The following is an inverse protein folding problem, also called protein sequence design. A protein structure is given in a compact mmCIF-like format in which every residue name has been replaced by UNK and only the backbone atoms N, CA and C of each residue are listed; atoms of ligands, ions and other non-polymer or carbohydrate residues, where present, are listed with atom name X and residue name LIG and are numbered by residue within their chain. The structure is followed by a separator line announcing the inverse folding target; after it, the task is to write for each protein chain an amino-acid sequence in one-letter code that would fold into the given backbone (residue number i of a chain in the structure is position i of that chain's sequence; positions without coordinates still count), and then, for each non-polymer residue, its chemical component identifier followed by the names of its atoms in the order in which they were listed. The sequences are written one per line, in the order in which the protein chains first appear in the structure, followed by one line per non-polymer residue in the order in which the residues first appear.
data_IF_149801263165
#
_entry.id   IF_149801263165
#
_cell.length_a   1.000
_cell.length_b   1.000
_cell.length_c   1.000
_cell.angle_alpha   90.00
_cell.angle_beta   90.00
_cell.angle_gamma   90.00
#
_symmetry.space_group_name_H-M   'P 1'
#
loop_
_entity.id
_entity.type
_entity.pdbx_description
1 polymer ?
#
# COMPACT_ATOMS: atom_id res chain seq x y z
N UNK A 1 4.18 21.41 56.58
CA UNK A 1 3.34 21.14 54.95
C UNK A 1 4.06 22.10 53.74
N UNK A 2 5.19 22.23 53.89
CA UNK A 2 5.80 23.30 53.12
C UNK A 2 6.49 22.70 51.92
N UNK A 3 6.76 20.99 51.96
CA UNK A 3 7.51 20.82 50.76
C UNK A 3 7.13 20.04 49.85
N UNK A 4 5.68 20.13 50.09
CA UNK A 4 4.66 19.05 48.84
C UNK A 4 4.44 20.15 47.87
N UNK A 5 4.27 21.22 47.90
CA UNK A 5 3.90 22.09 46.73
C UNK A 5 5.20 22.38 45.40
N UNK A 6 6.61 21.60 45.71
CA UNK A 6 7.67 21.63 44.79
C UNK A 6 7.25 20.44 44.03
N UNK A 7 6.85 19.40 44.56
CA UNK A 7 7.03 18.11 43.88
C UNK A 7 5.68 17.83 42.90
N UNK A 8 4.51 18.84 42.70
CA UNK A 8 4.08 18.82 41.90
C UNK A 8 4.16 20.23 40.61
N UNK A 9 5.51 20.83 41.08
CA UNK A 9 5.72 21.87 40.06
C UNK A 9 6.54 21.28 38.53
N UNK A 10 7.39 20.24 39.19
CA UNK A 10 8.35 19.32 38.14
C UNK A 10 8.05 18.19 37.43
N UNK A 11 6.10 17.91 37.62
CA UNK A 11 5.37 17.13 36.77
C UNK A 11 4.74 17.71 35.78
N UNK A 12 4.98 18.66 35.19
CA UNK A 12 4.11 19.19 34.35
C UNK A 12 5.09 19.75 32.74
N UNK A 13 6.57 19.07 32.98
CA UNK A 13 7.52 19.27 31.93
C UNK A 13 7.55 18.78 31.13
N UNK A 14 6.88 17.48 30.81
CA UNK A 14 6.96 15.97 29.88
C UNK A 14 6.36 15.62 29.05
N UNK A 15 5.26 16.93 28.54
CA UNK A 15 4.56 16.91 27.38
C UNK A 15 5.25 17.52 25.95
N UNK A 16 6.45 16.53 25.70
CA UNK A 16 6.78 16.63 24.32
C UNK A 16 6.01 15.83 23.81
N UNK A 17 4.95 16.97 22.82
CA UNK A 17 4.51 16.21 21.38
C UNK A 17 5.40 16.13 20.84
N UNK A 18 5.81 15.22 20.12
CA UNK A 18 6.71 15.22 19.32
C UNK A 18 5.67 15.40 17.66
N UNK A 19 6.08 16.39 17.49
CA UNK A 19 5.52 17.06 16.01
C UNK A 19 5.78 15.64 14.90
N UNK A 20 5.15 15.06 14.50
CA UNK A 20 5.19 13.93 13.91
C UNK A 20 5.47 15.08 12.35
N UNK A 21 6.58 15.01 11.98
CA UNK A 21 7.27 15.17 10.64
C UNK A 21 5.68 14.98 9.66
N UNK A 22 4.92 15.79 8.93
CA UNK A 22 3.78 15.37 7.87
C UNK A 22 4.80 15.43 7.04
N UNK A 23 5.81 14.10 6.63
CA UNK A 23 6.05 13.71 5.29
C UNK A 23 4.64 13.90 4.60
N UNK A 24 4.40 14.65 3.71
CA UNK A 24 3.34 15.05 2.81
C UNK A 24 3.19 13.63 1.82
N UNK A 25 2.40 12.67 1.86
CA UNK A 25 2.14 11.52 1.22
C UNK A 25 2.14 12.16 -0.26
N UNK A 26 2.81 11.20 -0.77
CA UNK A 26 2.77 11.02 -2.49
C UNK A 26 1.70 10.77 -2.88
N UNK A 27 0.64 10.13 -2.49
CA UNK A 27 -0.69 9.93 -2.72
C UNK A 27 -1.74 10.36 -2.29
N UNK A 28 -2.24 11.39 -3.56
CA UNK A 28 -2.93 12.76 -2.85
C UNK A 28 -4.49 11.67 -2.56
N UNK A 29 -5.14 12.52 -1.78
CA UNK A 29 -6.37 11.67 -1.63
C UNK A 29 -7.37 11.82 -3.17
N UNK A 30 -8.22 11.13 -3.10
CA UNK A 30 -9.19 11.45 -4.25
C UNK A 30 -9.82 9.92 -4.57
N UNK A 31 -10.32 9.71 -5.93
CA UNK A 31 -11.14 8.59 -6.67
C UNK A 31 -9.78 8.75 -7.63
N UNK A 32 -9.77 6.89 -8.25
CA UNK A 32 -8.68 6.77 -9.10
C UNK A 32 -9.42 5.84 -10.25
N UNK A 33 -9.31 5.55 -11.28
CA UNK A 33 -9.81 4.79 -12.27
C UNK A 33 -8.19 4.23 -12.96
N UNK A 34 -8.07 3.00 -13.18
CA UNK A 34 -7.35 2.71 -14.40
C UNK A 34 -7.40 0.77 -14.02
N UNK A 35 -5.84 0.17 -14.02
CA UNK A 35 -6.13 -1.14 -14.22
C UNK A 35 -4.54 -1.83 -13.29
N UNK A 36 -5.32 -3.06 -12.95
CA UNK A 36 -3.86 -3.77 -11.85
C UNK A 36 -3.30 -4.32 -13.27
N UNK A 37 -2.02 -4.43 -13.68
CA UNK A 37 -1.02 -4.92 -14.61
C UNK A 37 -0.81 -5.97 -13.33
N UNK A 38 -0.62 -7.33 -14.42
CA UNK A 38 0.17 -8.77 -13.23
C UNK A 38 0.84 -9.03 -15.12
N UNK A 39 1.95 -8.96 -14.76
CA UNK A 39 2.72 -9.54 -15.79
C UNK A 39 4.12 -10.70 -15.20
N UNK A 40 4.39 -11.30 -16.13
CA UNK A 40 6.05 -12.58 -15.55
C UNK A 40 6.86 -12.63 -16.55
N UNK A 41 7.66 -13.09 -16.25
CA UNK A 41 9.47 -13.03 -16.82
C UNK A 41 8.80 -14.10 -18.08
N UNK A 42 8.20 -15.25 -17.86
CA UNK A 42 7.88 -16.21 -18.78
C UNK A 42 6.65 -16.07 -19.42
N UNK A 43 6.23 -15.51 -19.12
CA UNK A 43 4.30 -15.58 -19.93
C UNK A 43 5.10 -13.89 -20.53
N UNK A 44 4.84 -14.31 -21.33
CA UNK A 44 4.62 -12.59 -23.07
C UNK A 44 3.33 -11.88 -22.85
N UNK A 45 1.88 -12.01 -22.09
CA UNK A 45 1.20 -11.37 -21.99
C UNK A 45 0.72 -10.72 -21.02
N UNK A 46 0.55 -9.56 -20.30
CA UNK A 46 -0.06 -9.49 -18.97
C UNK A 46 -1.21 -9.34 -18.94
N UNK A 47 -1.69 -9.83 -17.94
CA UNK A 47 -3.62 -10.34 -17.70
C UNK A 47 -3.78 -8.70 -16.77
N UNK A 48 -4.89 -8.31 -17.49
CA UNK A 48 -5.15 -6.81 -17.45
C UNK A 48 -6.88 -6.29 -16.55
N UNK A 49 -6.53 -5.73 -15.59
CA UNK A 49 -7.76 -6.39 -14.51
C UNK A 49 -8.48 -4.59 -14.21
N UNK A 50 -9.31 -4.40 -15.30
CA UNK A 50 -9.75 -2.81 -14.50
C UNK A 50 -10.62 -2.48 -13.04
N UNK A 51 -9.99 -1.57 -12.57
CA UNK A 51 -9.84 -0.86 -10.96
C UNK A 51 -10.53 0.20 -10.87
N UNK A 52 -11.18 0.72 -9.67
CA UNK A 52 -11.12 1.73 -9.01
C UNK A 52 -10.57 1.98 -7.72
N UNK A 53 -10.06 3.26 -7.40
CA UNK A 53 -9.65 3.29 -5.94
C UNK A 53 -9.79 4.39 -5.39
N UNK A 54 -10.20 4.51 -4.26
CA UNK A 54 -10.49 5.50 -3.11
C UNK A 54 -9.28 5.84 -1.99
N UNK A 55 -8.61 6.88 -2.41
CA UNK A 55 -7.66 7.18 -1.21
C UNK A 55 -8.17 8.70 -0.03
N UNK A 56 -8.47 8.14 1.13
CA UNK A 56 -9.44 9.44 1.61
C UNK A 56 -8.54 9.08 3.02
N UNK A 57 -7.81 10.16 3.91
CA UNK A 57 -7.24 9.68 5.29
C UNK A 57 -6.94 8.58 5.75
N UNK A 58 -5.66 8.47 4.58
CA UNK A 58 -4.62 7.18 4.95
C UNK A 58 -5.45 5.42 4.76
N UNK A 59 -6.73 6.00 4.48
CA UNK A 59 -7.59 4.74 4.26
C UNK A 59 -7.84 4.34 2.62
N UNK A 60 -7.19 2.97 1.99
CA UNK A 60 -7.98 2.88 0.53
C UNK A 60 -9.22 2.23 0.93
N UNK A 61 -10.03 2.23 -0.61
CA UNK A 61 -10.89 1.22 -1.03
C UNK A 61 -10.88 0.78 -2.33
N UNK A 62 -10.47 -0.74 -2.60
CA UNK A 62 -10.34 -0.93 -3.92
C UNK A 62 -11.67 -1.43 -4.50
N UNK A 63 -12.01 -1.70 -5.61
CA UNK A 63 -13.50 -1.74 -6.48
C UNK A 63 -12.94 -2.40 -7.75
N UNK A 64 -13.31 -3.53 -8.01
CA UNK A 64 -13.11 -4.13 -9.39
C UNK A 64 -14.44 -4.30 -10.12
N UNK A 65 -14.64 -4.52 -11.06
CA UNK A 65 -15.83 -4.81 -12.21
C UNK A 65 -16.24 -6.09 -11.53
N UNK A 66 -17.50 -6.09 -11.27
CA UNK A 66 -18.56 -7.56 -11.13
C UNK A 66 -17.93 -8.70 -11.15
N UNK A 67 -17.50 -8.54 -13.00
CA UNK A 67 -16.76 -9.84 -13.51
C UNK A 67 -15.50 -9.94 -12.79
N UNK A 68 -15.16 -9.00 -12.30
CA UNK A 68 -12.97 -9.69 -12.06
C UNK A 68 -13.53 -10.17 -10.32
N UNK A 69 -13.79 -11.11 -9.87
CA UNK A 69 -14.24 -11.21 -8.49
C UNK A 69 -12.64 -11.29 -7.64
N UNK A 70 -11.78 -11.74 -8.35
CA UNK A 70 -10.33 -11.37 -8.48
C UNK A 70 -9.84 -10.41 -7.58
N UNK A 71 -10.06 -9.14 -7.55
CA UNK A 71 -9.38 -7.87 -7.41
C UNK A 71 -10.64 -7.50 -6.25
N UNK A 72 -10.05 -6.50 -5.46
CA UNK A 72 -10.08 -5.82 -4.57
C UNK A 72 -9.74 -5.11 -3.18
N UNK A 73 -10.44 -5.15 -2.02
CA UNK A 73 -9.83 -4.73 -1.14
C UNK A 73 -9.62 -3.48 -0.12
N UNK A 74 -9.62 -3.37 1.36
CA UNK A 74 -9.77 -1.79 1.71
C UNK A 74 -8.62 -1.86 3.17
N UNK A 75 -8.12 -0.88 3.24
CA UNK A 75 -7.48 -1.09 4.85
C UNK A 75 -7.21 0.88 4.93
N UNK A 76 -5.65 0.77 5.14
CA UNK A 76 -4.66 1.12 5.50
C UNK A 76 -3.99 1.73 4.36
N UNK A 77 -2.89 3.03 4.04
CA UNK A 77 -2.07 3.20 3.67
C UNK A 77 -1.01 4.06 4.60
N UNK A 78 0.49 4.13 4.84
CA UNK A 78 1.54 5.12 5.03
C UNK A 78 2.40 5.03 3.72
N UNK A 79 3.10 6.47 3.46
CA UNK A 79 4.09 6.68 2.58
C UNK A 79 5.28 7.37 3.51
N UNK A 80 6.54 6.22 2.90
CA UNK A 80 7.89 7.13 3.70
C UNK A 80 8.72 7.55 2.06
N UNK A 81 8.54 8.76 2.01
CA UNK A 81 9.47 9.08 0.65
C UNK A 81 8.44 8.64 -0.65
N UNK A 82 9.19 7.76 -1.50
CA UNK A 82 8.91 6.61 -2.85
C UNK A 82 7.84 5.54 -2.43
N UNK A 83 8.05 5.19 -1.02
CA UNK A 83 7.74 3.74 -0.27
C UNK A 83 6.62 3.70 0.62
N UNK A 84 5.22 2.94 -1.09
CA UNK A 84 3.85 3.11 0.14
C UNK A 84 4.17 1.82 1.03
N UNK A 85 3.58 1.57 2.23
CA UNK A 85 3.10 0.62 2.92
C UNK A 85 1.77 0.42 3.02
N UNK A 86 1.09 -0.61 2.50
CA UNK A 86 -0.68 -1.32 2.35
C UNK A 86 -0.97 -2.20 3.06
N UNK A 87 -1.41 -1.95 4.08
CA UNK A 87 -2.64 -3.18 5.15
C UNK A 87 -3.79 -3.08 4.62
N UNK A 88 -3.80 -4.54 3.98
CA UNK A 88 -5.34 -4.99 3.96
C UNK A 88 -6.25 -5.51 5.10
N UNK A 89 -7.13 -4.69 5.54
CA UNK A 89 -7.98 -5.26 6.58
C UNK A 89 -9.21 -6.65 6.43
N UNK A 90 -9.29 -7.02 5.32
CA UNK A 90 -10.79 -8.02 4.95
C UNK A 90 -9.96 -9.17 5.16
N UNK A 91 -10.81 -10.06 5.38
CA UNK A 91 -10.47 -11.42 5.85
C UNK A 91 -10.95 -12.25 3.78
N UNK A 92 -9.83 -12.90 3.79
CA UNK A 92 -9.77 -13.48 2.39
C UNK A 92 -9.73 -15.33 2.44
N UNK A 93 -10.37 -15.64 1.63
CA UNK A 93 -10.13 -17.06 1.80
C UNK A 93 -8.85 -17.91 1.19
N UNK A 94 -8.56 -18.78 1.89
CA UNK A 94 -6.92 -18.98 1.85
C UNK A 94 -6.60 -19.62 0.56
N UNK A 95 -7.44 -20.14 -0.59
CA UNK A 95 -7.43 -19.87 -1.87
C UNK A 95 -7.36 -18.95 -2.50
N UNK A 96 -7.51 -17.74 -1.85
CA UNK A 96 -6.95 -16.43 -3.15
C UNK A 96 -5.68 -15.74 -3.17
N UNK A 97 -5.65 -15.57 -4.04
CA UNK A 97 -4.19 -14.92 -4.30
C UNK A 97 -4.14 -13.53 -4.00
N UNK A 98 -3.27 -13.75 -2.57
CA UNK A 98 -2.59 -12.31 -1.79
C UNK A 98 -2.44 -11.32 -2.30
N UNK A 99 -1.85 -11.66 -3.94
CA UNK A 99 -0.71 -10.39 -4.49
C UNK A 99 -1.79 -9.90 -4.93
N UNK A 100 -3.29 -10.09 -5.43
CA UNK A 100 -4.08 -9.42 -6.23
C UNK A 100 -4.95 -8.20 -5.70
N UNK A 101 -4.22 -7.57 -4.14
CA UNK A 101 -4.88 -7.06 -3.19
C UNK A 101 -3.65 -5.70 -3.33
N UNK A 102 -3.54 -4.79 -2.30
CA UNK A 102 -2.64 -3.67 -1.50
C UNK A 102 -2.72 -4.37 -0.27
N UNK A 103 -1.64 -4.92 -0.54
CA UNK A 103 -0.92 -5.47 0.75
C UNK A 103 0.80 -5.48 0.74
N UNK A 104 1.50 -4.93 1.58
CA UNK A 104 2.85 -4.78 1.78
C UNK A 104 3.28 -3.44 1.26
N UNK A 105 4.85 -3.47 0.43
CA UNK A 105 5.48 -2.28 0.12
C UNK A 105 5.40 -2.25 -1.26
N UNK A 106 5.07 -0.89 -1.64
CA UNK A 106 4.87 -0.38 -2.82
C UNK A 106 5.76 0.76 -3.12
N UNK A 107 6.20 1.03 -4.27
CA UNK A 107 6.97 1.95 -5.11
C UNK A 107 6.20 2.43 -5.87
N UNK A 108 6.02 4.21 -5.24
CA UNK A 108 5.25 5.36 -5.32
C UNK A 108 5.57 5.97 -6.80
N UNK A 109 5.31 6.04 -7.99
CA UNK A 109 5.23 7.29 -8.77
C UNK A 109 4.01 8.31 -8.96
N UNK A 110 4.18 9.73 -8.06
CA UNK A 110 2.72 10.21 -8.54
C UNK A 110 3.48 11.55 -8.94
N UNK A 111 2.44 12.31 -10.06
CA UNK A 111 2.57 13.64 -10.61
C UNK A 111 1.42 14.26 -10.37
N UNK A 112 0.46 13.76 -9.31
CA UNK A 112 -0.69 14.65 -8.64
C UNK A 112 -2.09 14.17 -9.77
N UNK A 113 -1.74 13.86 -11.09
CA UNK A 113 -3.16 13.11 -11.39
C UNK A 113 -2.97 11.85 -11.75
N UNK A 114 -1.89 10.96 -12.19
CA UNK A 114 -1.12 10.10 -12.59
C UNK A 114 -0.69 9.44 -11.03
N UNK A 115 -0.88 7.80 -10.75
CA UNK A 115 -0.03 7.22 -9.60
C UNK A 115 -0.12 5.79 -10.11
N UNK A 116 1.49 5.77 -10.36
CA UNK A 116 1.64 4.39 -10.38
C UNK A 116 2.14 3.78 -9.08
N UNK A 117 1.76 2.26 -8.59
CA UNK A 117 2.09 1.28 -7.13
C UNK A 117 2.55 0.35 -8.10
N UNK A 118 3.88 -0.06 -7.86
CA UNK A 118 5.07 -1.21 -8.17
C UNK A 118 5.02 -2.37 -6.75
N UNK A 119 4.37 -3.28 -6.87
CA UNK A 119 4.56 -3.83 -5.88
C UNK A 119 6.12 -4.53 -5.44
N UNK A 120 6.44 -4.17 -4.35
CA UNK A 120 8.14 -4.81 -4.00
C UNK A 120 7.46 -6.19 -3.60
N UNK A 121 8.78 -6.95 -4.14
CA UNK A 121 8.98 -8.58 -3.41
C UNK A 121 10.37 -8.65 -2.67
N UNK A 122 9.90 -8.78 -1.49
CA UNK A 122 11.60 -9.27 -1.11
C UNK A 122 12.05 -9.92 -1.67
N UNK A 123 13.51 -10.34 -1.91
CA UNK A 123 14.21 -11.62 -2.57
C UNK A 123 13.90 -12.33 -1.75
N UNK A 124 13.57 -14.07 -1.69
CA UNK A 124 13.95 -15.45 -1.35
C UNK A 124 15.28 -15.53 -0.68
N UNK A 125 15.55 -15.67 0.10
CA UNK A 125 16.65 -15.84 0.51
C UNK A 125 17.40 -17.58 0.19
N UNK A 126 16.04 -18.41 0.45
CA UNK A 126 16.36 -19.51 -0.10
C UNK A 126 16.70 -20.17 -1.43
N UNK A 127 18.05 -20.76 -1.93
CA UNK A 127 18.50 -21.56 -3.06
C UNK A 127 17.66 -22.31 -3.79
N UNK A 128 16.78 -22.02 -4.58
CA UNK A 128 16.17 -22.89 -5.15
C UNK A 128 16.75 -24.28 -5.56
N UNK A 129 16.05 -25.27 -5.16
CA UNK A 129 16.41 -26.57 -5.98
C UNK A 129 16.90 -26.46 -7.48
N UNK A 130 18.26 -27.45 -7.99
CA UNK A 130 18.74 -27.22 -9.15
C UNK A 130 17.65 -27.73 -10.29
N UNK A 131 16.50 -28.49 -9.92
CA UNK A 131 15.28 -28.13 -11.12
C UNK A 131 14.36 -27.17 -11.03
N UNK A 132 14.12 -26.44 -10.07
CA UNK A 132 12.83 -25.32 -10.10
C UNK A 132 13.53 -24.13 -11.08
N UNK A 133 12.53 -24.16 -11.81
CA UNK A 133 12.82 -22.29 -12.41
C UNK A 133 11.73 -20.92 -11.55
N UNK A 134 12.54 -20.45 -11.40
CA UNK A 134 11.94 -19.69 -10.56
C UNK A 134 11.18 -18.64 -11.66
N UNK A 135 9.76 -18.28 -11.35
CA UNK A 135 8.78 -17.74 -12.19
C UNK A 135 8.63 -16.03 -11.11
N UNK A 136 8.78 -15.02 -12.26
CA UNK A 136 9.04 -13.57 -10.99
C UNK A 136 7.16 -13.39 -11.68
N UNK A 137 6.52 -12.85 -10.69
CA UNK A 137 5.16 -12.19 -10.83
C UNK A 137 5.07 -10.68 -10.72
N UNK A 138 4.98 -10.07 -11.57
CA UNK A 138 5.01 -8.15 -11.45
C UNK A 138 3.43 -7.96 -11.14
N UNK A 139 3.49 -6.70 -10.41
CA UNK A 139 1.69 -6.37 -10.02
C UNK A 139 2.12 -4.43 -10.02
N UNK A 140 1.70 -4.22 -10.94
CA UNK A 140 1.30 -3.00 -11.20
C UNK A 140 0.17 -1.94 -11.37
N UNK A 141 -0.34 -1.16 -10.27
CA UNK A 141 -1.52 -0.53 -11.04
C UNK A 141 -1.19 0.91 -11.50
N UNK A 142 -1.66 1.05 -12.40
CA UNK A 142 -1.76 2.33 -12.87
C UNK A 142 -3.40 3.68 -13.03
N UNK A 143 -3.03 4.49 -12.66
CA UNK A 143 -4.18 4.63 -11.99
C UNK A 143 -4.13 6.32 -12.76
N UNK A 144 -5.40 6.67 -12.96
CA UNK A 144 -6.12 8.07 -12.98
C UNK A 144 -6.32 8.58 -12.03
N UNK A 145 -6.57 9.92 -11.58
CA UNK A 145 -7.30 10.70 -10.81
C UNK A 145 -8.67 11.08 -11.55
N UNK A 146 -9.60 10.47 -11.16
CA UNK A 146 -11.48 11.11 -11.91
C UNK A 146 -11.61 12.72 -11.18
N UNK A 147 -11.89 13.12 -12.01
CA UNK A 147 -12.27 14.73 -11.84
C UNK A 147 -13.39 15.01 -10.50
#
# INVERSE_FOLDING_TARGET
MKNLLIAFALLLCLTSSCKKTTSKSLIPNGNYSGVLEVSSDVYKMPSIYPITITFENEKYKVSSDPASKEVGGSGTYSSNGSIGNFNDENIWQANFDWNMILKGEYEIRSNGNDLILIKRFKASTQTPPPAVTIVQTYYKYILKKVK
#
